data_IF_099273027687
#
_entry.id   IF_099273027687
#
_cell.length_a   1.000
_cell.length_b   1.000
_cell.length_c   1.000
_cell.angle_alpha   90.00
_cell.angle_beta   90.00
_cell.angle_gamma   90.00
#
_symmetry.space_group_name_H-M   'P 1'
#
loop_
_entity.id
_entity.type
_entity.pdbx_description
1 polymer ?
#
# COMPACT_ATOMS: atom_id res chain seq x y z
N UNK A 1 -7.37 -0.96 -18.82
CA UNK A 1 -6.27 0.52 -18.83
C UNK A 1 -6.41 1.34 -18.04
N UNK A 2 -5.53 1.63 -17.44
CA UNK A 2 -5.72 2.55 -15.98
C UNK A 2 -5.43 3.72 -16.86
N UNK A 3 -5.88 4.34 -16.50
CA UNK A 3 -5.67 6.07 -16.50
C UNK A 3 -6.16 6.99 -15.22
N UNK A 4 -5.23 7.60 -14.77
CA UNK A 4 -5.32 8.38 -13.46
C UNK A 4 -5.82 10.19 -14.47
N UNK A 5 -6.92 10.17 -13.70
CA UNK A 5 -7.63 11.99 -13.80
C UNK A 5 -7.79 12.58 -13.20
N UNK A 6 -6.96 13.52 -13.27
CA UNK A 6 -7.07 14.67 -12.20
C UNK A 6 -8.37 15.68 -12.41
N UNK A 7 -9.34 15.86 -11.61
CA UNK A 7 -9.92 16.57 -11.51
C UNK A 7 -10.36 17.32 -10.42
N UNK A 8 -9.74 18.87 -10.46
CA UNK A 8 -9.10 19.82 -9.12
C UNK A 8 -7.99 19.22 -7.91
N UNK A 9 -8.09 19.94 -6.88
CA UNK A 9 -6.56 19.02 -6.54
C UNK A 9 -7.11 17.48 -6.03
N UNK A 10 -8.25 16.87 -6.13
CA UNK A 10 -8.54 15.58 -5.78
C UNK A 10 -7.90 14.41 -7.08
N UNK A 11 -7.01 13.62 -6.68
CA UNK A 11 -6.66 12.18 -7.33
C UNK A 11 -7.72 11.09 -7.46
N UNK A 12 -8.12 11.17 -8.46
CA UNK A 12 -8.96 10.40 -8.82
C UNK A 12 -8.38 8.91 -9.87
N UNK A 13 -8.61 7.74 -8.98
CA UNK A 13 -8.23 6.74 -9.84
C UNK A 13 -9.14 5.83 -10.16
N UNK A 14 -9.41 5.34 -11.44
CA UNK A 14 -10.40 5.39 -12.30
C UNK A 14 -10.07 3.75 -13.39
N UNK A 15 -11.14 2.59 -12.73
CA UNK A 15 -10.71 1.14 -13.08
C UNK A 15 -11.27 0.72 -13.76
N UNK A 16 -11.23 0.68 -15.70
CA UNK A 16 -11.94 0.23 -16.13
C UNK A 16 -11.69 -1.18 -16.57
N UNK A 17 -12.95 -2.22 -16.08
CA UNK A 17 -12.97 -3.33 -16.83
C UNK A 17 -13.55 -3.47 -17.92
N UNK A 18 -13.45 -5.09 -18.37
CA UNK A 18 -14.63 -5.02 -19.88
C UNK A 18 -15.98 -4.93 -19.45
N UNK A 19 -16.37 -4.69 -18.36
CA UNK A 19 -18.10 -4.69 -18.16
C UNK A 19 -18.40 -3.27 -17.89
N UNK A 20 -17.37 -1.97 -18.03
CA UNK A 20 -17.97 -0.89 -18.20
C UNK A 20 -17.26 0.19 -16.46
N UNK A 21 -17.60 1.14 -17.12
CA UNK A 21 -16.80 2.14 -16.13
C UNK A 21 -17.22 2.33 -14.97
N UNK A 22 -17.15 2.29 -13.78
CA UNK A 22 -17.76 2.58 -12.60
C UNK A 22 -16.56 3.86 -11.90
N UNK A 23 -17.41 4.40 -11.06
CA UNK A 23 -16.89 5.59 -10.41
C UNK A 23 -16.47 4.54 -8.78
N UNK A 24 -15.49 5.29 -8.65
CA UNK A 24 -15.04 4.77 -7.15
C UNK A 24 -14.48 5.78 -6.25
N UNK A 25 -15.63 5.97 -5.75
CA UNK A 25 -15.58 7.19 -4.70
C UNK A 25 -13.98 6.77 -3.79
N UNK A 26 -12.90 7.42 -3.84
CA UNK A 26 -12.04 7.65 -2.41
C UNK A 26 -12.58 8.29 -1.37
N UNK A 27 -12.76 7.08 -0.81
CA UNK A 27 -12.96 7.58 0.70
C UNK A 27 -11.60 8.55 1.61
N UNK A 28 -11.45 9.38 0.99
CA UNK A 28 -10.60 10.83 1.66
C UNK A 28 -12.30 11.41 2.49
N UNK A 29 -12.15 10.80 3.61
CA UNK A 29 -12.69 11.72 4.98
C UNK A 29 -12.64 10.72 6.00
N UNK A 30 -11.07 10.65 6.56
CA UNK A 30 -11.12 10.66 7.90
C UNK A 30 -9.89 10.90 8.17
N UNK A 31 -10.55 12.05 8.56
CA UNK A 31 -9.98 13.24 9.91
C UNK A 31 -8.18 13.58 10.00
N UNK A 32 -7.49 14.34 9.60
CA UNK A 32 -6.26 15.00 10.16
C UNK A 32 -7.06 15.46 11.59
N UNK A 33 -6.37 14.53 12.68
CA UNK A 33 -6.64 14.52 14.19
C UNK A 33 -5.56 13.48 15.00
N UNK A 34 -5.32 12.49 14.84
CA UNK A 34 -5.08 11.64 15.93
C UNK A 34 -4.15 10.88 15.32
N UNK A 35 -2.80 11.55 14.38
CA UNK A 35 -1.43 10.36 14.30
C UNK A 35 -0.43 10.82 15.18
N UNK A 36 -0.43 10.35 16.35
CA UNK A 36 1.03 9.78 17.12
C UNK A 36 1.49 8.70 16.73
N UNK A 37 2.81 8.63 16.08
CA UNK A 37 3.33 7.74 15.25
C UNK A 37 3.79 6.05 16.12
N UNK A 38 3.38 6.40 17.12
CA UNK A 38 3.14 5.39 18.55
C UNK A 38 2.37 4.38 18.72
N UNK A 39 1.11 4.69 18.25
CA UNK A 39 0.55 3.38 18.62
C UNK A 39 -0.70 3.01 17.89
N UNK A 40 -0.72 3.34 16.53
CA UNK A 40 -1.43 2.71 15.52
C UNK A 40 -1.15 2.63 14.65
N UNK A 41 -0.57 1.21 13.99
CA UNK A 41 -0.99 0.88 12.19
C UNK A 41 -2.32 0.96 11.92
N UNK A 42 -2.95 2.10 11.85
CA UNK A 42 -4.58 2.02 11.29
C UNK A 42 -4.45 1.13 10.13
N UNK A 43 -4.14 0.31 9.44
CA UNK A 43 -4.16 -0.83 8.67
C UNK A 43 -4.38 -1.81 9.30
N UNK A 44 -3.89 -2.42 10.27
CA UNK A 44 -4.81 -3.50 10.90
C UNK A 44 -6.15 -3.59 11.77
N UNK A 45 -6.21 -2.26 12.15
CA UNK A 45 -7.79 -2.14 12.91
C UNK A 45 -8.68 -2.15 11.77
N UNK A 46 -8.83 -1.49 10.58
CA UNK A 46 -9.60 -1.51 9.35
C UNK A 46 -9.35 -3.21 8.72
N UNK A 47 -8.59 -3.47 8.39
CA UNK A 47 -8.27 -4.90 8.03
C UNK A 47 -9.34 -5.99 9.34
N UNK A 48 -8.89 -5.88 10.60
CA UNK A 48 -9.79 -6.92 11.37
C UNK A 48 -11.30 -6.34 11.20
N UNK A 49 -11.62 -5.13 11.22
CA UNK A 49 -13.00 -4.78 11.21
C UNK A 49 -13.60 -5.11 9.84
N UNK A 50 -13.18 -4.81 8.80
CA UNK A 50 -13.47 -5.44 7.31
C UNK A 50 -13.66 -6.96 7.27
N UNK A 51 -13.24 -7.64 8.00
CA UNK A 51 -12.89 -9.39 7.97
C UNK A 51 -12.58 -10.24 6.47
N UNK A 52 -12.24 -9.34 5.50
CA UNK A 52 -12.27 -9.75 4.20
C UNK A 52 -13.58 -9.55 3.06
N UNK A 53 -14.20 -9.02 3.89
CA UNK A 53 -15.56 -8.69 3.26
C UNK A 53 -15.36 -7.39 1.56
N UNK A 54 -14.36 -6.69 2.18
CA UNK A 54 -14.33 -5.06 1.06
C UNK A 54 -12.63 -5.62 0.97
N UNK A 55 -12.24 -5.42 -0.53
CA UNK A 55 -10.76 -5.63 -0.56
C UNK A 55 -9.80 -4.10 0.30
N UNK A 56 -8.91 -4.20 1.05
CA UNK A 56 -8.56 -3.02 1.38
C UNK A 56 -7.12 -2.61 1.08
N UNK A 57 -6.88 -1.31 0.58
CA UNK A 57 -5.64 -0.92 0.07
C UNK A 57 -5.25 -0.12 0.95
N UNK A 58 -3.56 0.31 1.17
CA UNK A 58 -2.80 1.00 1.23
C UNK A 58 -2.05 2.17 1.11
N UNK A 59 -2.08 3.32 1.38
CA UNK A 59 -1.69 4.00 0.64
C UNK A 59 -0.87 4.99 2.50
N UNK A 60 -0.04 5.78 2.31
CA UNK A 60 0.73 6.24 3.49
C UNK A 60 2.23 5.70 3.12
N UNK A 61 2.91 6.37 2.49
CA UNK A 61 4.68 6.43 2.51
C UNK A 61 5.57 5.35 2.02
N UNK A 62 4.57 4.44 1.24
CA UNK A 62 5.46 3.78 0.81
C UNK A 62 6.70 4.22 -0.68
N UNK A 63 8.04 3.97 0.13
CA UNK A 63 9.13 4.14 -0.44
C UNK A 63 9.84 3.23 -0.88
N UNK A 64 9.95 1.81 -0.17
CA UNK A 64 10.80 0.72 -0.41
C UNK A 64 9.98 -0.40 -0.72
N UNK A 65 10.61 -1.46 -1.45
CA UNK A 65 9.58 -2.95 -1.20
C UNK A 65 9.18 -3.46 0.20
N UNK A 66 10.16 -3.41 1.16
CA UNK A 66 10.00 -3.61 2.40
C UNK A 66 8.71 -3.16 3.18
N UNK A 67 8.45 -1.89 2.61
CA UNK A 67 7.40 -1.30 2.96
C UNK A 67 6.08 -1.92 2.70
N UNK A 68 5.94 -2.20 1.07
CA UNK A 68 4.63 -3.57 0.52
C UNK A 68 4.69 -4.66 1.33
N UNK A 69 5.87 -5.25 1.47
CA UNK A 69 5.72 -5.96 1.88
C UNK A 69 5.13 -6.17 3.61
N UNK A 70 5.47 -5.20 4.49
CA UNK A 70 4.62 -5.42 5.89
C UNK A 70 3.54 -4.59 5.35
N UNK A 71 3.12 -4.01 4.29
CA UNK A 71 2.04 -3.47 4.36
C UNK A 71 0.70 -4.75 3.90
N UNK A 72 1.25 -5.40 2.87
CA UNK A 72 0.85 -6.80 2.83
C UNK A 72 0.33 -7.93 3.65
N UNK A 73 1.84 -7.99 4.52
CA UNK A 73 1.81 -8.87 5.78
C UNK A 73 1.26 -8.38 6.82
N UNK A 74 0.37 -7.12 6.84
CA UNK A 74 -0.66 -6.57 7.55
C UNK A 74 -1.88 -6.65 7.32
N UNK A 75 -2.33 -7.21 6.21
CA UNK A 75 -3.37 -7.49 5.63
C UNK A 75 -3.93 -6.68 4.22
N UNK A 76 -2.98 -6.00 3.88
CA UNK A 76 -3.51 -5.15 2.78
C UNK A 76 -4.01 -5.73 1.40
N UNK A 77 -4.61 -5.61 0.29
CA UNK A 77 -4.75 -6.17 -0.81
C UNK A 77 -3.75 -6.17 -1.58
N UNK A 78 -3.31 -4.33 -1.93
CA UNK A 78 -2.52 -3.50 -2.40
C UNK A 78 -2.03 -2.31 -2.12
N UNK A 79 -1.25 -1.81 -2.48
CA UNK A 79 -0.42 -0.59 -1.77
C UNK A 79 -0.72 -0.10 -3.31
N UNK A 80 -0.74 1.82 -3.02
CA UNK A 80 -0.82 2.71 -3.49
C UNK A 80 0.68 3.57 -3.27
N UNK A 81 1.17 4.26 -4.56
CA UNK A 81 2.39 5.04 -5.17
C UNK A 81 2.11 6.36 -5.61
N UNK A 82 2.29 7.23 -4.51
CA UNK A 82 1.67 8.39 -4.57
C UNK A 82 3.16 9.33 -4.96
N UNK A 83 3.84 10.01 -4.34
CA UNK A 83 5.40 10.70 -4.27
C UNK A 83 6.25 10.19 -5.15
N UNK A 84 6.65 9.24 -5.31
CA UNK A 84 7.93 8.21 -6.18
C UNK A 84 7.50 8.21 -7.54
N UNK A 85 5.99 8.29 -7.90
CA UNK A 85 5.69 8.22 -9.62
C UNK A 85 5.98 9.82 -10.14
N UNK A 86 5.67 10.28 -9.15
CA UNK A 86 5.20 12.01 -9.53
C UNK A 86 7.03 12.71 -9.57
N UNK A 87 7.73 12.01 -8.59
CA UNK A 87 9.44 12.37 -9.03
C UNK A 87 10.07 11.33 -10.07
N UNK A 88 9.68 10.34 -10.49
CA UNK A 88 10.16 9.50 -11.65
C UNK A 88 9.54 10.59 -12.50
N UNK A 89 8.16 10.73 -13.02
CA UNK A 89 7.95 11.74 -14.00
C UNK A 89 8.74 12.82 -14.19
N UNK A 90 9.05 13.27 -12.93
CA UNK A 90 9.56 15.02 -13.26
C UNK A 90 11.20 14.82 -13.55
N UNK A 91 11.60 13.12 -13.27
CA UNK A 91 13.11 12.96 -13.46
C UNK A 91 13.24 13.24 -14.78
N UNK A 92 12.66 11.95 -15.30
CA UNK A 92 12.97 11.00 -16.47
C UNK A 92 11.56 10.65 -17.87
N UNK A 93 10.81 11.40 -17.23
CA UNK A 93 8.95 11.22 -17.77
C UNK A 93 8.60 10.05 -17.48
N UNK A 94 8.19 9.09 -18.99
CA UNK A 94 7.93 8.15 -18.59
C UNK A 94 8.46 7.07 -18.18
N UNK A 95 10.13 6.82 -18.36
CA UNK A 95 10.82 6.35 -18.31
C UNK A 95 11.29 5.89 -16.94
N UNK A 96 11.47 7.24 -15.74
CA UNK A 96 11.36 7.78 -14.56
C UNK A 96 10.34 6.70 -13.93
N UNK A 97 9.49 6.60 -14.13
CA UNK A 97 8.21 6.08 -13.74
C UNK A 97 8.08 4.52 -13.76
N UNK A 98 8.29 4.39 -14.89
CA UNK A 98 8.98 2.54 -15.39
C UNK A 98 10.29 2.14 -14.22
N UNK A 99 11.45 2.93 -14.05
CA UNK A 99 12.02 2.58 -13.39
C UNK A 99 11.98 2.92 -11.90
N UNK A 100 11.27 3.89 -11.26
CA UNK A 100 10.74 3.57 -10.27
C UNK A 100 9.81 2.59 -9.76
N UNK A 101 9.01 2.18 -10.49
CA UNK A 101 8.05 0.59 -10.85
C UNK A 101 8.87 -0.31 -10.36
N UNK A 102 9.76 -0.84 -11.08
CA UNK A 102 10.90 -1.62 -11.62
C UNK A 102 11.99 -2.08 -9.79
N UNK A 103 12.21 -1.11 -9.41
CA UNK A 103 12.70 -0.78 -8.24
C UNK A 103 11.79 -1.16 -7.19
N UNK A 104 10.62 -0.42 -7.00
CA UNK A 104 10.01 -1.19 -5.81
C UNK A 104 9.66 -2.67 -6.10
N UNK A 105 9.57 -3.12 -7.18
CA UNK A 105 9.19 -4.55 -7.71
C UNK A 105 10.35 -5.38 -7.29
N UNK A 106 11.49 -5.10 -7.51
CA UNK A 106 12.65 -5.86 -7.66
C UNK A 106 13.12 -5.63 -5.76
N UNK A 107 12.42 -5.15 -5.18
CA UNK A 107 12.68 -4.76 -3.51
C UNK A 107 12.25 -5.54 -2.93
N UNK A 108 11.06 -5.79 -3.24
CA UNK A 108 9.58 -6.76 -3.50
C UNK A 108 10.06 -7.86 -3.05
N UNK A 109 10.50 -8.56 -4.15
CA UNK A 109 11.05 -9.67 -4.95
C UNK A 109 12.31 -10.29 -3.98
N UNK A 110 12.79 -9.01 -3.98
CA UNK A 110 14.41 -9.65 -3.14
C UNK A 110 13.88 -9.95 -1.58
N UNK A 111 12.99 -8.76 -0.65
CA UNK A 111 13.01 -8.90 0.63
C UNK A 111 11.63 -10.11 0.99
N UNK A 112 10.69 -11.22 -0.39
CA UNK A 112 9.98 -11.89 -0.70
C UNK A 112 11.40 -12.87 -0.63
N UNK A 113 12.52 -13.20 -1.00
CA UNK A 113 13.37 -14.48 -1.01
C UNK A 113 13.84 -14.56 0.05
N UNK A 114 14.56 -13.25 0.67
CA UNK A 114 14.87 -13.35 2.10
C UNK A 114 14.05 -13.34 3.24
N UNK A 115 12.84 -13.17 2.94
CA UNK A 115 11.53 -13.69 3.83
C UNK A 115 10.89 -15.13 3.85
N UNK A 116 11.75 -16.06 2.75
CA UNK A 116 11.09 -17.47 2.55
C UNK A 116 9.78 -17.18 1.75
N UNK A 117 9.33 -15.86 1.36
CA UNK A 117 8.00 -16.25 0.52
C UNK A 117 8.45 -16.22 -0.80
N UNK A 118 7.62 -17.64 -1.48
CA UNK A 118 7.64 -17.95 -2.70
C UNK A 118 6.52 -16.56 -3.94
N UNK A 119 5.09 -16.85 -3.21
CA UNK A 119 4.14 -16.18 -3.63
C UNK A 119 4.12 -14.35 -2.50
N UNK A 120 2.94 -13.86 -3.30
CA UNK A 120 2.57 -12.69 -2.49
C UNK A 120 1.18 -13.05 -1.32
N UNK A 121 0.60 -14.00 -1.88
CA UNK A 121 -0.30 -15.16 -0.60
C UNK A 121 0.51 -16.02 0.32
N UNK A 122 1.62 -16.03 -0.03
CA UNK A 122 2.69 -16.38 1.63
C UNK A 122 2.92 -15.27 2.21
N UNK A 123 2.91 -14.45 2.10
CA UNK A 123 3.42 -13.24 3.12
C UNK A 123 2.04 -13.24 4.03
N UNK A 124 2.26 -13.23 5.37
CA UNK A 124 1.52 -13.41 6.46
C UNK A 124 2.08 -12.63 7.74
N UNK A 125 1.11 -12.70 8.25
CA UNK A 125 1.15 -11.29 9.69
C UNK A 125 2.44 -11.95 10.93
N UNK A 126 3.14 -13.02 10.21
CA UNK A 126 4.34 -13.81 10.97
C UNK A 126 5.46 -13.10 10.76
N UNK A 127 5.36 -12.49 9.59
CA UNK A 127 6.70 -11.68 9.24
C UNK A 127 7.50 -10.42 9.41
N UNK A 128 5.80 -9.81 10.38
CA UNK A 128 5.94 -8.34 10.82
C UNK A 128 5.91 -8.30 12.21
N UNK A 129 6.51 -7.88 12.77
CA UNK A 129 6.61 -7.59 14.38
C UNK A 129 6.58 -5.96 14.40
N UNK A 130 5.23 -5.84 15.28
CA UNK A 130 5.10 -4.73 15.64
C UNK A 130 5.32 -4.08 17.04
N UNK A 131 5.44 -2.57 17.61
CA UNK A 131 5.51 -2.20 18.81
C UNK A 131 4.24 -2.97 19.72
N UNK A 132 3.01 -3.53 19.07
CA UNK A 132 1.80 -3.81 19.98
C UNK A 132 2.46 -5.41 20.51
N UNK A 133 2.88 -6.22 19.35
CA UNK A 133 3.46 -7.45 19.81
C UNK A 133 4.68 -7.41 20.84
N UNK A 134 5.11 -6.27 21.08
CA UNK A 134 6.41 -5.95 21.94
C UNK A 134 5.98 -5.99 23.49
N UNK A 135 4.75 -5.46 23.69
CA UNK A 135 4.26 -4.87 24.99
C UNK A 135 3.72 -6.24 25.47
N UNK A 136 2.76 -6.84 24.87
CA UNK A 136 2.39 -8.51 24.95
C UNK A 136 3.29 -9.45 25.47
N UNK A 137 4.41 -9.21 24.73
CA UNK A 137 5.34 -10.77 25.88
C UNK A 137 6.38 -9.84 26.53
N UNK A 138 6.01 -8.90 27.06
CA UNK A 138 6.67 -7.92 28.39
C UNK A 138 5.78 -7.99 29.35
N UNK A 139 4.78 -9.01 29.54
CA UNK A 139 3.61 -9.55 30.79
C UNK A 139 3.98 -10.99 30.71
#
# INVERSE_FOLDING_TARGET
MFYIVLVGECLYCVWRTRLGLRHMEICGLLGLGDLEPSKNTPTIKVVLAVQGKIPVFFDGGVRRGTDIFKALALGAQAVMIGRPIIYGLAAMGEDGVRRVIDMLKNELELTMALSGCCTVKGICRSHVRTEHDRLECRL
#
